data_IF_885759861721
#
_entry.id   IF_885759861721
#
_cell.length_a   1.000
_cell.length_b   1.000
_cell.length_c   1.000
_cell.angle_alpha   90.00
_cell.angle_beta   90.00
_cell.angle_gamma   90.00
#
_symmetry.space_group_name_H-M   'P 1'
#
loop_
_entity.id
_entity.type
_entity.pdbx_description
1 polymer ?
2 polymer ?
3 water ?
#
# COMPACT_ATOMS: atom_id res chain seq x y z
N UNK A 4 0.74 19.25 -18.32
CA UNK A 4 1.86 18.35 -18.56
C UNK A 4 1.88 17.24 -17.51
N UNK A 5 2.04 15.98 -17.97
CA UNK A 5 2.06 14.83 -17.07
C UNK A 5 3.18 13.85 -17.39
N UNK A 6 3.78 13.30 -16.33
CA UNK A 6 4.87 12.33 -16.38
C UNK A 6 4.30 10.93 -16.12
N UNK A 7 4.21 10.11 -17.18
CA UNK A 7 3.69 8.73 -17.08
C UNK A 7 4.86 7.78 -16.86
N UNK A 8 5.07 7.35 -15.60
CA UNK A 8 6.17 6.44 -15.27
C UNK A 8 5.70 5.07 -14.80
N UNK A 9 6.39 4.03 -15.29
CA UNK A 9 6.12 2.62 -14.99
C UNK A 9 6.52 2.26 -13.55
N UNK A 10 5.62 1.57 -12.84
CA UNK A 10 5.85 1.12 -11.46
C UNK A 10 6.21 -0.36 -11.43
N UNK A 11 7.06 -0.75 -10.47
CA UNK A 11 7.51 -2.13 -10.30
C UNK A 11 6.97 -2.71 -8.99
N UNK A 12 6.89 -4.04 -8.93
CA UNK A 12 6.41 -4.77 -7.76
C UNK A 12 4.93 -5.11 -7.82
N UNK A 13 4.33 -5.36 -6.64
CA UNK A 13 2.92 -5.73 -6.49
C UNK A 13 2.30 -5.10 -5.23
N UNK A 14 1.05 -5.45 -4.90
CA UNK A 14 0.31 -4.97 -3.73
C UNK A 14 0.94 -5.43 -2.41
N UNK A 15 1.45 -6.67 -2.41
CA UNK A 15 2.09 -7.29 -1.26
C UNK A 15 3.36 -6.58 -0.80
N UNK A 16 4.38 -6.56 -1.67
CA UNK A 16 5.67 -5.92 -1.40
C UNK A 16 5.59 -4.40 -1.40
N UNK A 17 4.70 -3.85 -2.22
CA UNK A 17 4.52 -2.41 -2.37
C UNK A 17 5.04 -1.92 -3.70
N UNK A 18 4.30 -1.01 -4.34
CA UNK A 18 4.66 -0.45 -5.65
C UNK A 18 5.81 0.56 -5.56
N UNK A 19 6.94 0.24 -6.21
CA UNK A 19 8.12 1.10 -6.21
C UNK A 19 8.48 1.71 -7.56
N UNK A 20 8.95 2.97 -7.53
CA UNK A 20 9.36 3.76 -8.69
C UNK A 20 10.87 3.96 -8.69
N UNK A 21 11.50 3.82 -9.87
CA UNK A 21 12.95 4.00 -10.05
C UNK A 21 13.30 5.49 -10.10
N UNK A 22 14.31 5.91 -9.31
CA UNK A 22 14.75 7.31 -9.25
C UNK A 22 16.26 7.48 -9.31
N UNK A 23 16.71 8.56 -9.97
CA UNK A 23 18.11 8.94 -10.10
C UNK A 23 18.33 10.18 -9.24
N UNK A 24 19.16 10.07 -8.19
CA UNK A 24 19.42 11.17 -7.25
C UNK A 24 20.88 11.64 -7.27
N UNK A 25 21.07 12.95 -7.25
CA UNK A 25 22.38 13.61 -7.20
C UNK A 25 23.14 13.70 -8.50
N UNK A 26 24.39 14.18 -8.40
CA UNK A 26 25.32 14.34 -9.53
C UNK A 26 26.71 13.82 -9.11
N UNK A 27 27.19 12.65 -9.61
CA UNK A 27 26.55 11.75 -10.60
C UNK A 27 25.26 11.08 -10.08
N UNK A 28 24.27 10.79 -10.96
CA UNK A 28 23.01 10.21 -10.47
C UNK A 28 23.14 8.78 -9.93
N UNK A 29 22.52 8.55 -8.75
CA UNK A 29 22.51 7.26 -8.08
C UNK A 29 21.13 6.63 -8.24
N UNK A 30 21.06 5.46 -8.88
CA UNK A 30 19.81 4.76 -9.13
C UNK A 30 19.29 4.07 -7.87
N UNK A 31 18.13 4.52 -7.37
CA UNK A 31 17.49 3.98 -6.17
C UNK A 31 16.04 3.55 -6.43
N UNK A 32 15.58 2.54 -5.67
CA UNK A 32 14.23 1.98 -5.74
C UNK A 32 13.39 2.66 -4.65
N UNK A 33 12.40 3.50 -5.08
CA UNK A 33 11.58 4.29 -4.17
C UNK A 33 10.11 3.86 -4.13
N UNK A 34 9.64 3.42 -2.95
CA UNK A 34 8.25 3.00 -2.72
C UNK A 34 7.29 4.19 -2.77
N UNK A 35 6.17 4.05 -3.50
CA UNK A 35 5.15 5.09 -3.61
C UNK A 35 4.20 4.95 -2.42
N UNK A 36 4.19 5.97 -1.54
CA UNK A 36 3.39 5.99 -0.32
C UNK A 36 2.49 7.24 -0.25
N UNK A 37 1.17 7.03 -0.38
CA UNK A 37 0.18 8.12 -0.32
C UNK A 37 -0.26 8.43 1.11
N UNK A 38 0.20 7.62 2.08
CA UNK A 38 -0.11 7.76 3.49
C UNK A 38 0.94 8.52 4.28
N UNK A 39 1.93 9.11 3.57
CA UNK A 39 3.01 9.91 4.15
C UNK A 39 3.33 11.13 3.26
N UNK A 40 4.10 12.09 3.80
CA UNK A 40 4.46 13.31 3.06
C UNK A 40 5.98 13.58 3.05
N UNK A 41 6.79 12.57 3.41
CA UNK A 41 8.24 12.70 3.43
C UNK A 41 8.93 11.83 2.39
N UNK A 42 9.85 12.44 1.63
CA UNK A 42 10.65 11.73 0.63
C UNK A 42 11.98 11.37 1.29
N UNK A 43 12.07 10.14 1.80
CA UNK A 43 13.24 9.63 2.49
C UNK A 43 13.91 8.47 1.78
N UNK A 44 15.25 8.42 1.87
CA UNK A 44 16.10 7.36 1.28
C UNK A 44 17.13 6.89 2.31
N UNK A 45 17.76 5.73 2.07
CA UNK A 45 18.80 5.20 2.95
C UNK A 45 20.10 5.97 2.67
N UNK A 46 20.68 6.55 3.72
CA UNK A 46 21.90 7.33 3.62
C UNK A 46 23.16 6.61 4.08
N UNK A 47 22.99 5.39 4.64
CA UNK A 47 24.06 4.54 5.15
C UNK A 47 23.83 3.08 4.68
N UNK A 48 24.87 2.21 4.61
CA UNK A 48 24.61 0.80 4.23
C UNK A 48 23.79 0.12 5.31
N UNK A 49 22.87 -0.78 4.94
CA UNK A 49 22.00 -1.46 5.91
C UNK A 49 21.69 -2.88 5.46
N UNK A 50 21.21 -3.72 6.41
CA UNK A 50 20.82 -5.09 6.14
C UNK A 50 19.53 -5.09 5.31
N UNK A 51 19.43 -6.04 4.36
CA UNK A 51 18.29 -6.24 3.44
C UNK A 51 18.13 -5.20 2.32
N UNK A 52 19.15 -4.33 2.14
CA UNK A 52 19.19 -3.33 1.06
C UNK A 52 20.48 -3.43 0.26
N UNK A 53 20.37 -3.48 -1.09
CA UNK A 53 21.50 -3.60 -2.00
C UNK A 53 22.24 -2.28 -2.23
N UNK A 54 21.47 -1.17 -2.34
CA UNK A 54 22.03 0.17 -2.58
C UNK A 54 21.43 1.26 -1.67
N UNK A 55 22.19 2.36 -1.49
CA UNK A 55 21.82 3.51 -0.66
C UNK A 55 22.37 4.80 -1.29
N UNK A 56 21.83 5.96 -0.88
CA UNK A 56 22.28 7.26 -1.40
C UNK A 56 23.41 7.86 -0.57
N UNK A 57 24.60 8.02 -1.21
CA UNK A 57 25.77 8.60 -0.58
C UNK A 57 25.78 10.09 -0.89
N UNK A 58 25.59 10.92 0.15
CA UNK A 58 25.55 12.38 0.05
C UNK A 58 26.91 12.99 -0.30
N UNK A 59 27.99 12.38 0.22
CA UNK A 59 29.37 12.82 -0.01
C UNK A 59 29.86 12.58 -1.45
N UNK A 60 29.22 11.64 -2.16
CA UNK A 60 29.52 11.31 -3.56
C UNK A 60 28.81 12.26 -4.54
N UNK A 61 27.76 12.97 -4.06
CA UNK A 61 26.98 13.91 -4.85
C UNK A 61 27.50 15.35 -4.68
N UNK A 62 27.75 16.03 -5.81
CA UNK A 62 28.24 17.41 -5.85
C UNK A 62 27.11 18.44 -5.73
N UNK A 63 25.88 18.03 -6.05
CA UNK A 63 24.69 18.90 -5.99
C UNK A 63 23.94 18.89 -4.65
N UNK A 64 24.33 17.99 -3.72
CA UNK A 64 23.71 17.87 -2.41
C UNK A 64 24.02 19.07 -1.52
N UNK A 65 22.98 19.65 -0.91
CA UNK A 65 23.07 20.78 0.00
C UNK A 65 22.41 20.38 1.33
N UNK A 66 23.22 20.26 2.39
CA UNK A 66 22.74 19.88 3.72
C UNK A 66 21.98 21.06 4.35
N UNK A 67 20.72 20.82 4.77
CA UNK A 67 19.89 21.84 5.39
C UNK A 67 20.22 22.13 6.86
N UNK A 68 21.20 21.40 7.42
CA UNK A 68 21.70 21.57 8.76
C UNK A 68 20.90 20.96 9.90
N UNK A 69 19.98 20.03 9.60
CA UNK A 69 19.15 19.37 10.61
C UNK A 69 18.70 17.95 10.19
N UNK A 70 18.11 17.20 11.14
CA UNK A 70 17.60 15.84 10.92
C UNK A 70 16.22 15.64 11.57
N UNK A 71 15.44 14.66 11.05
CA UNK A 71 14.08 14.38 11.54
C UNK A 71 13.81 12.88 11.79
N UNK A 72 12.99 12.57 12.82
CA UNK A 72 12.59 11.22 13.20
C UNK A 72 11.11 11.02 12.84
N UNK A 73 10.81 9.99 12.01
CA UNK A 73 9.44 9.68 11.58
C UNK A 73 9.05 8.26 11.99
N UNK A 74 7.93 8.14 12.73
CA UNK A 74 7.38 6.87 13.20
C UNK A 74 6.21 6.42 12.32
N UNK A 75 6.10 5.11 12.08
CA UNK A 75 5.04 4.49 11.28
C UNK A 75 4.24 3.48 12.12
N UNK A 76 3.34 2.71 11.46
CA UNK A 76 2.53 1.66 12.10
C UNK A 76 3.44 0.55 12.67
N UNK A 77 4.46 0.16 11.90
CA UNK A 77 5.48 -0.83 12.25
C UNK A 77 6.81 -0.43 11.57
N UNK A 78 7.51 0.49 12.21
CA UNK A 78 8.78 1.03 11.73
C UNK A 78 9.05 2.47 12.13
N UNK A 79 10.35 2.84 12.20
CA UNK A 79 10.82 4.18 12.56
C UNK A 79 12.23 4.43 12.02
N UNK A 80 12.55 5.70 11.71
CA UNK A 80 13.85 6.11 11.19
C UNK A 80 14.24 7.55 11.57
N UNK A 81 15.55 7.84 11.56
CA UNK A 81 16.11 9.17 11.81
C UNK A 81 17.09 9.45 10.65
N UNK A 82 16.82 10.50 9.89
CA UNK A 82 17.63 10.85 8.73
C UNK A 82 17.96 12.32 8.55
N UNK A 83 19.18 12.60 8.02
CA UNK A 83 19.69 13.94 7.74
C UNK A 83 18.84 14.62 6.66
N UNK A 84 18.33 15.82 6.97
CA UNK A 84 17.49 16.60 6.05
C UNK A 84 18.37 17.52 5.19
N UNK A 85 18.19 17.41 3.88
CA UNK A 85 18.90 18.20 2.88
C UNK A 85 18.13 18.31 1.58
N UNK A 86 18.80 18.76 0.51
CA UNK A 86 18.19 18.90 -0.81
C UNK A 86 19.12 18.55 -1.96
N UNK A 87 18.62 17.81 -2.96
CA UNK A 87 19.37 17.38 -4.14
C UNK A 87 18.47 17.22 -5.37
N UNK A 88 19.09 17.06 -6.56
CA UNK A 88 18.37 16.88 -7.82
C UNK A 88 17.86 15.46 -8.00
N UNK A 89 16.60 15.33 -8.44
CA UNK A 89 15.96 14.04 -8.70
C UNK A 89 15.43 14.00 -10.15
N UNK A 90 15.90 13.03 -10.92
CA UNK A 90 15.49 12.81 -12.31
C UNK A 90 14.85 11.44 -12.40
N UNK A 91 13.64 11.38 -13.00
CA UNK A 91 12.95 10.10 -13.17
C UNK A 91 13.26 9.57 -14.59
N UNK A 92 13.92 8.38 -14.69
CA UNK A 92 14.37 7.86 -16.01
C UNK A 92 13.48 8.00 -17.24
N UNK A 93 12.38 7.23 -17.33
CA UNK A 93 11.47 7.23 -18.48
C UNK A 93 10.59 8.49 -18.58
N UNK A 94 10.46 9.22 -17.47
CA UNK A 94 9.65 10.42 -17.37
C UNK A 94 10.23 11.68 -17.96
N UNK A 95 10.15 12.80 -17.19
CA UNK A 95 10.63 14.13 -17.59
C UNK A 95 12.13 14.19 -17.84
N UNK A 96 12.52 14.89 -18.91
CA UNK A 96 13.89 15.10 -19.36
C UNK A 96 14.73 15.94 -18.39
N UNK A 97 14.09 16.86 -17.66
CA UNK A 97 14.74 17.78 -16.72
C UNK A 97 14.80 17.23 -15.28
N UNK A 98 15.79 17.71 -14.49
CA UNK A 98 16.00 17.36 -13.08
C UNK A 98 15.37 18.42 -12.18
N UNK A 99 14.98 18.03 -10.94
CA UNK A 99 14.32 18.94 -10.00
C UNK A 99 14.92 18.92 -8.60
N UNK A 100 15.11 20.11 -8.01
CA UNK A 100 15.64 20.28 -6.65
C UNK A 100 14.51 20.06 -5.64
N UNK A 101 14.58 18.92 -4.91
CA UNK A 101 13.57 18.50 -3.93
C UNK A 101 14.20 18.21 -2.56
N UNK A 102 13.40 18.26 -1.48
CA UNK A 102 13.84 17.96 -0.12
C UNK A 102 14.04 16.45 0.04
N UNK A 103 15.19 16.05 0.62
CA UNK A 103 15.56 14.64 0.80
C UNK A 103 16.05 14.33 2.22
N UNK A 104 15.56 13.22 2.79
CA UNK A 104 15.94 12.74 4.12
C UNK A 104 16.80 11.49 3.98
N UNK A 105 18.06 11.55 4.44
CA UNK A 105 19.01 10.43 4.34
C UNK A 105 19.14 9.65 5.65
N UNK A 106 18.42 8.52 5.72
CA UNK A 106 18.35 7.60 6.88
C UNK A 106 19.71 7.05 7.29
N UNK A 107 20.12 7.33 8.54
CA UNK A 107 21.37 6.86 9.13
C UNK A 107 21.15 5.79 10.21
N UNK A 108 19.97 5.83 10.87
CA UNK A 108 19.54 4.86 11.88
C UNK A 108 18.03 4.57 11.76
N UNK A 109 17.66 3.28 11.80
CA UNK A 109 16.26 2.84 11.67
C UNK A 109 15.94 1.59 12.49
N UNK A 110 14.65 1.46 12.89
CA UNK A 110 14.15 0.33 13.67
C UNK A 110 12.92 -0.26 12.96
N UNK A 111 13.05 -1.51 12.46
CA UNK A 111 12.02 -2.29 11.74
C UNK A 111 11.44 -1.59 10.49
N UNK A 112 12.29 -0.82 9.77
CA UNK A 112 11.89 -0.11 8.56
C UNK A 112 12.29 -0.88 7.30
N UNK A 113 13.58 -1.27 7.17
CA UNK A 113 14.07 -2.04 6.03
C UNK A 113 13.99 -3.53 6.39
N UNK A 114 12.88 -4.17 5.96
CA UNK A 114 12.55 -5.57 6.24
C UNK A 114 12.98 -6.54 5.12
N UNK A 115 13.14 -7.87 5.40
CA UNK A 115 13.54 -8.82 4.34
C UNK A 115 12.46 -9.04 3.28
N UNK A 116 12.90 -9.29 2.05
CA UNK A 116 12.01 -9.50 0.90
C UNK A 116 11.67 -8.24 0.15
N UNK A 117 11.73 -7.09 0.86
CA UNK A 117 11.46 -5.75 0.34
C UNK A 117 12.54 -5.34 -0.67
N UNK A 118 12.11 -4.90 -1.87
CA UNK A 118 13.01 -4.50 -2.95
C UNK A 118 13.37 -3.01 -2.95
N UNK A 119 12.56 -2.16 -2.28
CA UNK A 119 12.83 -0.73 -2.20
C UNK A 119 13.81 -0.37 -1.08
N UNK A 120 14.51 0.76 -1.26
CA UNK A 120 15.48 1.30 -0.31
C UNK A 120 15.17 2.77 0.04
N UNK A 121 14.02 3.25 -0.43
CA UNK A 121 13.54 4.61 -0.22
C UNK A 121 12.02 4.71 -0.24
N UNK A 122 11.48 5.79 0.36
CA UNK A 122 10.05 6.05 0.44
C UNK A 122 9.66 7.41 -0.18
N UNK A 123 8.56 7.43 -0.96
CA UNK A 123 8.04 8.63 -1.62
C UNK A 123 6.72 9.07 -0.98
N UNK A 124 6.78 10.18 -0.25
CA UNK A 124 5.63 10.76 0.42
C UNK A 124 4.82 11.62 -0.54
N UNK A 125 3.59 11.19 -0.85
CA UNK A 125 2.72 11.90 -1.78
C UNK A 125 1.47 12.58 -1.18
N UNK A 126 1.35 12.61 0.16
CA UNK A 126 0.24 13.27 0.84
C UNK A 126 0.49 14.78 1.02
N UNK A 127 -0.39 15.48 1.76
CA UNK A 127 -0.30 16.93 1.98
C UNK A 127 0.79 17.38 2.94
N UNK A 128 1.30 18.62 2.72
CA UNK A 128 2.38 19.29 3.47
C UNK A 128 2.25 19.26 4.99
N UNK A 129 1.02 19.39 5.52
CA UNK A 129 0.74 19.39 6.97
C UNK A 129 1.22 18.13 7.71
N UNK A 130 1.28 16.98 7.02
CA UNK A 130 1.75 15.71 7.60
C UNK A 130 3.28 15.61 7.63
N UNK A 131 3.96 16.26 6.65
CA UNK A 131 5.42 16.25 6.52
C UNK A 131 6.16 16.67 7.78
N UNK A 132 7.14 15.87 8.18
CA UNK A 132 7.97 16.10 9.35
C UNK A 132 9.32 16.72 8.93
N UNK A 133 9.90 17.70 9.65
CA UNK A 133 9.49 18.30 10.94
C UNK A 133 8.14 19.02 10.97
N UNK A 134 7.92 19.96 10.03
CA UNK A 134 6.68 20.74 9.96
C UNK A 134 6.18 20.90 8.52
N UNK A 135 5.04 21.60 8.34
CA UNK A 135 4.42 21.87 7.03
C UNK A 135 5.29 22.75 6.13
N UNK A 136 6.29 23.46 6.73
CA UNK A 136 7.24 24.33 6.04
C UNK A 136 8.16 23.55 5.09
N UNK A 137 8.44 22.26 5.39
CA UNK A 137 9.26 21.40 4.55
C UNK A 137 8.41 20.97 3.34
N UNK A 138 8.78 21.47 2.16
CA UNK A 138 8.11 21.21 0.88
C UNK A 138 8.18 19.74 0.49
N UNK A 139 7.02 19.14 0.20
CA UNK A 139 6.91 17.74 -0.22
C UNK A 139 7.40 17.58 -1.66
N UNK A 140 7.77 16.36 -2.07
CA UNK A 140 8.28 16.04 -3.41
C UNK A 140 7.38 16.59 -4.53
N UNK A 141 6.06 16.33 -4.44
CA UNK A 141 5.08 16.78 -5.43
C UNK A 141 4.88 18.29 -5.46
N UNK A 142 4.90 18.97 -4.29
CA UNK A 142 4.75 20.43 -4.19
C UNK A 142 5.90 21.16 -4.88
N UNK A 143 7.13 20.60 -4.75
CA UNK A 143 8.34 21.13 -5.38
C UNK A 143 8.32 20.83 -6.89
N UNK A 144 7.72 19.68 -7.27
CA UNK A 144 7.56 19.22 -8.65
C UNK A 144 6.54 20.09 -9.41
N UNK A 145 5.43 20.45 -8.73
CA UNK A 145 4.36 21.30 -9.28
C UNK A 145 4.86 22.73 -9.53
N UNK A 146 5.68 23.27 -8.60
CA UNK A 146 6.24 24.62 -8.70
C UNK A 146 7.32 24.74 -9.79
N UNK A 147 8.28 23.80 -9.81
CA UNK A 147 9.41 23.79 -10.76
C UNK A 147 9.04 23.46 -12.20
N UNK A 148 8.25 22.39 -12.42
CA UNK A 148 7.85 21.95 -13.76
C UNK A 148 6.58 22.60 -14.29
N UNK A 149 5.80 23.28 -13.42
CA UNK A 149 4.52 23.92 -13.74
C UNK A 149 3.55 22.88 -14.33
N UNK A 150 3.26 21.84 -13.52
CA UNK A 150 2.39 20.72 -13.88
C UNK A 150 1.11 20.75 -13.02
N UNK A 151 -0.08 20.32 -13.55
CA UNK A 151 -1.31 20.35 -12.73
C UNK A 151 -1.17 19.58 -11.42
N UNK A 152 -1.74 20.15 -10.33
CA UNK A 152 -1.72 19.58 -8.99
C UNK A 152 -2.65 18.35 -8.87
N UNK A 153 -2.43 17.36 -9.76
CA UNK A 153 -3.20 16.11 -9.87
C UNK A 153 -2.21 14.97 -10.17
N UNK A 154 -2.35 13.84 -9.47
CA UNK A 154 -1.54 12.64 -9.71
C UNK A 154 -2.42 11.39 -9.66
N UNK A 155 -2.28 10.50 -10.65
CA UNK A 155 -3.10 9.30 -10.73
C UNK A 155 -2.31 7.99 -10.66
N UNK A 156 -2.96 6.93 -10.12
CA UNK A 156 -2.37 5.61 -9.94
C UNK A 156 -3.20 4.49 -10.58
N UNK A 157 -2.49 3.51 -11.17
CA UNK A 157 -3.07 2.31 -11.78
C UNK A 157 -2.21 1.13 -11.34
N UNK A 158 -2.77 0.24 -10.50
CA UNK A 158 -2.07 -0.92 -9.96
C UNK A 158 -2.50 -2.20 -10.67
N UNK A 159 -1.53 -3.00 -11.16
CA UNK A 159 -1.78 -4.26 -11.87
C UNK A 159 -0.90 -5.39 -11.31
N UNK A 160 -1.32 -5.96 -10.18
CA UNK A 160 -0.62 -7.04 -9.51
C UNK A 160 -1.50 -8.23 -9.17
N UNK A 161 -2.46 -8.54 -10.08
CA UNK A 161 -3.47 -9.61 -10.02
C UNK A 161 -3.17 -10.82 -9.13
N UNK A 162 -2.02 -11.45 -9.33
CA UNK A 162 -1.58 -12.61 -8.58
C UNK A 162 -1.13 -12.29 -7.17
N UNK A 171 1.53 -6.47 -14.78
CA UNK A 171 2.80 -6.87 -14.20
C UNK A 171 3.19 -6.02 -12.97
N UNK A 172 3.16 -4.70 -13.15
CA UNK A 172 3.49 -3.74 -12.11
C UNK A 172 2.41 -2.69 -11.97
N UNK A 173 2.72 -1.47 -12.40
CA UNK A 173 1.78 -0.35 -12.34
C UNK A 173 2.17 0.87 -13.16
N UNK A 174 1.43 1.97 -12.97
CA UNK A 174 1.65 3.23 -13.67
C UNK A 174 1.29 4.44 -12.78
N UNK A 175 2.28 5.32 -12.54
CA UNK A 175 2.10 6.53 -11.75
C UNK A 175 2.21 7.75 -12.68
N UNK A 176 1.10 8.46 -12.86
CA UNK A 176 1.03 9.64 -13.72
C UNK A 176 1.11 10.89 -12.84
N UNK A 177 2.25 11.61 -12.93
CA UNK A 177 2.50 12.82 -12.16
C UNK A 177 2.26 14.07 -13.00
N UNK A 178 1.11 14.69 -12.79
CA UNK A 178 0.69 15.90 -13.51
C UNK A 178 -0.64 15.79 -14.23
N UNK A 179 -1.47 14.83 -13.81
CA UNK A 179 -2.78 14.65 -14.41
C UNK A 179 -3.28 13.22 -14.56
N UNK A 180 -4.22 13.02 -15.49
CA UNK A 180 -4.90 11.76 -15.80
C UNK A 180 -4.59 11.31 -17.23
N UNK A 181 -4.40 10.01 -17.43
CA UNK A 181 -4.21 9.41 -18.75
C UNK A 181 -5.46 8.57 -19.07
N UNK A 182 -6.33 9.04 -20.00
CA UNK A 182 -7.59 8.31 -20.29
C UNK A 182 -7.52 6.85 -20.72
N UNK A 183 -6.35 6.39 -21.22
CA UNK A 183 -6.16 5.00 -21.65
C UNK A 183 -6.05 4.00 -20.50
N UNK A 184 -5.73 4.50 -19.28
CA UNK A 184 -5.57 3.69 -18.08
C UNK A 184 -6.88 3.37 -17.34
N UNK A 185 -8.03 3.82 -17.87
CA UNK A 185 -9.36 3.56 -17.28
C UNK A 185 -10.48 3.33 -18.30
N UNK A 186 -11.63 2.83 -17.81
CA UNK A 186 -12.83 2.54 -18.60
C UNK A 186 -14.07 3.03 -17.82
N UNK A 187 -14.96 3.71 -18.52
CA UNK A 187 -16.19 4.26 -17.95
C UNK A 187 -16.04 5.66 -17.40
N UNK A 188 -17.01 6.10 -16.57
CA UNK A 188 -17.02 7.43 -15.96
C UNK A 188 -16.27 7.45 -14.63
N UNK A 189 -15.51 8.55 -14.39
CA UNK A 189 -14.77 8.73 -13.14
C UNK A 189 -15.73 9.26 -12.07
N UNK A 190 -15.81 8.57 -10.94
CA UNK A 190 -16.64 8.97 -9.81
C UNK A 190 -15.75 9.63 -8.75
N UNK A 191 -15.98 10.94 -8.53
CA UNK A 191 -15.19 11.73 -7.59
C UNK A 191 -15.81 11.85 -6.19
N UNK A 192 -14.99 11.64 -5.16
CA UNK A 192 -15.35 11.78 -3.75
C UNK A 192 -14.51 12.91 -3.12
N UNK A 193 -15.12 13.94 -2.49
CA UNK A 193 -14.31 15.06 -1.96
C UNK A 193 -13.43 14.72 -0.77
N UNK A 194 -12.25 15.38 -0.70
CA UNK A 194 -11.30 15.23 0.40
C UNK A 194 -11.81 16.12 1.54
N UNK A 195 -12.22 15.50 2.66
CA UNK A 195 -12.75 16.23 3.81
C UNK A 195 -11.66 16.96 4.60
N UNK A 196 -10.54 16.27 4.88
CA UNK A 196 -9.41 16.85 5.60
C UNK A 196 -8.14 16.73 4.76
N UNK A 197 -7.53 17.88 4.43
CA UNK A 197 -6.33 17.97 3.60
C UNK A 197 -5.01 17.65 4.33
N UNK A 198 -4.90 16.42 4.88
CA UNK A 198 -3.70 15.90 5.54
C UNK A 198 -3.28 14.60 4.88
N UNK A 199 -4.07 13.53 5.08
CA UNK A 199 -3.94 12.22 4.42
C UNK A 199 -4.95 12.31 3.26
N UNK A 200 -5.28 11.19 2.61
CA UNK A 200 -6.29 11.23 1.56
C UNK A 200 -7.63 10.75 2.12
N UNK A 201 -8.14 11.52 3.11
CA UNK A 201 -9.39 11.24 3.82
C UNK A 201 -10.62 11.49 2.97
N UNK A 202 -11.41 10.43 2.77
CA UNK A 202 -12.65 10.43 2.00
C UNK A 202 -13.81 9.97 2.87
N UNK A 203 -15.01 10.54 2.64
CA UNK A 203 -16.19 10.20 3.43
C UNK A 203 -16.82 8.85 3.06
N UNK A 204 -16.87 7.93 4.04
CA UNK A 204 -17.47 6.61 3.89
C UNK A 204 -18.83 6.63 4.60
N UNK A 205 -19.90 6.31 3.86
CA UNK A 205 -21.28 6.33 4.39
C UNK A 205 -21.80 4.94 4.75
N UNK A 206 -21.53 3.92 3.91
CA UNK A 206 -22.02 2.56 4.13
C UNK A 206 -21.08 1.46 3.58
N UNK A 207 -21.25 0.23 4.09
CA UNK A 207 -20.51 -0.97 3.68
C UNK A 207 -21.48 -2.14 3.45
N UNK A 208 -21.35 -2.83 2.30
CA UNK A 208 -22.21 -3.96 1.94
C UNK A 208 -21.42 -5.23 1.68
N UNK A 209 -21.97 -6.39 2.12
CA UNK A 209 -21.35 -7.71 1.95
C UNK A 209 -22.33 -8.64 1.22
N UNK A 210 -22.06 -8.88 -0.06
CA UNK A 210 -22.85 -9.73 -0.96
C UNK A 210 -24.32 -9.42 -1.02
N UNK A 211 -24.65 -8.13 -0.98
CA UNK A 211 -26.03 -7.64 -0.99
C UNK A 211 -26.47 -7.15 0.38
N UNK A 212 -26.24 -7.98 1.42
CA UNK A 212 -26.60 -7.69 2.81
C UNK A 212 -25.68 -6.61 3.39
N UNK A 213 -26.27 -5.60 4.06
CA UNK A 213 -25.55 -4.48 4.66
C UNK A 213 -25.58 -4.53 6.19
N UNK A 214 -24.41 -4.31 6.83
CA UNK A 214 -24.31 -4.30 8.29
C UNK A 214 -24.78 -2.92 8.81
N UNK A 215 -25.27 -2.89 10.07
CA UNK A 215 -25.73 -1.64 10.65
C UNK A 215 -24.80 -1.10 11.74
N UNK A 216 -24.26 0.10 11.47
CA UNK A 216 -23.37 0.86 12.36
C UNK A 216 -23.52 2.33 12.03
N UNK A 217 -23.35 3.20 13.04
CA UNK A 217 -23.39 4.65 12.88
C UNK A 217 -22.31 5.02 11.86
N UNK A 218 -22.70 5.77 10.80
CA UNK A 218 -21.77 6.16 9.73
C UNK A 218 -20.53 6.95 10.19
N UNK A 219 -20.55 7.43 11.45
CA UNK A 219 -19.46 8.13 12.11
C UNK A 219 -18.36 7.14 12.53
N UNK A 220 -18.73 5.85 12.70
CA UNK A 220 -17.81 4.77 13.07
C UNK A 220 -16.99 4.31 11.86
N UNK A 221 -17.50 4.53 10.63
CA UNK A 221 -16.80 4.21 9.38
C UNK A 221 -15.64 5.20 9.18
N UNK A 222 -15.77 6.42 9.75
CA UNK A 222 -14.75 7.46 9.73
C UNK A 222 -14.08 7.55 11.11
N UNK A 223 -13.95 6.40 11.82
CA UNK A 223 -13.39 6.19 13.17
C UNK A 223 -12.49 7.33 13.68
N UNK A 224 -11.29 7.46 13.08
CA UNK A 224 -10.33 8.53 13.35
C UNK A 224 -10.17 9.29 12.03
N UNK A 225 -10.13 8.53 10.92
CA UNK A 225 -10.05 8.96 9.51
C UNK A 225 -10.23 7.76 8.56
N UNK A 226 -10.92 7.98 7.43
CA UNK A 226 -11.15 6.96 6.41
C UNK A 226 -10.32 7.37 5.19
N UNK A 227 -9.11 6.79 5.09
CA UNK A 227 -8.11 7.16 4.07
C UNK A 227 -7.82 6.13 2.96
N UNK A 228 -7.13 6.61 1.90
CA UNK A 228 -6.67 5.83 0.74
C UNK A 228 -5.15 5.85 0.80
N UNK A 229 -4.52 4.70 1.08
CA UNK A 229 -3.07 4.57 1.21
C UNK A 229 -2.49 3.50 0.29
N UNK A 230 -1.48 3.88 -0.52
CA UNK A 230 -0.78 3.02 -1.46
C UNK A 230 0.31 2.17 -0.78
N UNK A 231 0.84 2.67 0.33
CA UNK A 231 1.88 2.01 1.12
C UNK A 231 1.39 0.77 1.83
N UNK A 232 0.16 0.82 2.37
CA UNK A 232 -0.49 -0.29 3.08
C UNK A 232 -0.98 -1.35 2.09
N UNK A 233 -0.72 -2.63 2.39
CA UNK A 233 -1.08 -3.77 1.57
C UNK A 233 -2.60 -4.07 1.60
N UNK A 234 -3.10 -4.55 2.76
CA UNK A 234 -4.50 -4.94 2.96
C UNK A 234 -5.44 -3.79 3.28
N UNK A 235 -6.76 -4.07 3.23
CA UNK A 235 -7.83 -3.13 3.59
C UNK A 235 -7.95 -3.21 5.12
N UNK A 236 -7.47 -2.17 5.81
CA UNK A 236 -7.50 -2.11 7.27
C UNK A 236 -8.77 -1.43 7.77
N UNK A 237 -9.55 -2.14 8.60
CA UNK A 237 -10.80 -1.65 9.17
C UNK A 237 -10.67 -1.41 10.68
N UNK A 238 -11.41 -0.44 11.29
CA UNK A 238 -11.28 -0.22 12.75
C UNK A 238 -11.81 -1.41 13.56
N UNK A 239 -11.33 -1.56 14.82
CA UNK A 239 -11.68 -2.65 15.74
C UNK A 239 -13.19 -2.86 15.91
N UNK A 240 -13.97 -1.78 16.00
CA UNK A 240 -15.43 -1.85 16.14
C UNK A 240 -16.13 -2.26 14.83
N UNK A 241 -15.53 -1.91 13.67
CA UNK A 241 -16.07 -2.21 12.34
C UNK A 241 -15.68 -3.63 11.87
N UNK A 242 -14.38 -3.99 12.00
CA UNK A 242 -13.80 -5.28 11.60
C UNK A 242 -14.58 -6.51 12.10
N UNK A 243 -15.03 -6.48 13.37
CA UNK A 243 -15.79 -7.56 14.02
C UNK A 243 -17.10 -7.87 13.30
N UNK A 244 -17.87 -6.83 12.93
CA UNK A 244 -19.14 -6.94 12.22
C UNK A 244 -18.99 -7.49 10.80
N UNK A 245 -17.86 -7.17 10.13
CA UNK A 245 -17.54 -7.63 8.77
C UNK A 245 -17.28 -9.14 8.79
N UNK A 246 -16.48 -9.62 9.76
CA UNK A 246 -16.13 -11.04 9.98
C UNK A 246 -17.41 -11.89 10.13
N UNK A 247 -18.38 -11.40 10.93
CA UNK A 247 -19.68 -12.06 11.18
C UNK A 247 -20.54 -12.11 9.90
N UNK A 248 -20.55 -11.03 9.10
CA UNK A 248 -21.33 -10.90 7.88
C UNK A 248 -20.84 -11.80 6.74
N UNK A 249 -19.51 -11.88 6.52
CA UNK A 249 -18.89 -12.70 5.47
C UNK A 249 -19.05 -14.20 5.79
N UNK A 250 -18.92 -14.57 7.09
CA UNK A 250 -19.05 -15.96 7.59
C UNK A 250 -20.42 -16.59 7.28
N UNK A 251 -21.50 -15.78 7.32
CA UNK A 251 -22.86 -16.21 7.03
C UNK A 251 -23.07 -16.49 5.53
N UNK A 252 -22.25 -15.87 4.67
CA UNK A 252 -22.29 -16.03 3.21
C UNK A 252 -21.26 -17.03 2.67
N UNK A 253 -20.15 -17.24 3.41
CA UNK A 253 -19.08 -18.16 3.02
C UNK A 253 -19.37 -19.57 3.52
N UNK A 260 -9.01 -22.81 10.53
CA UNK A 260 -9.92 -22.18 11.48
C UNK A 260 -9.50 -20.76 11.86
N UNK A 261 -8.20 -20.51 11.96
CA UNK A 261 -7.63 -19.21 12.30
C UNK A 261 -7.38 -18.32 11.09
N UNK A 262 -8.17 -18.52 10.02
CA UNK A 262 -8.12 -17.79 8.76
C UNK A 262 -8.56 -16.33 8.93
N UNK A 263 -9.66 -16.11 9.68
CA UNK A 263 -10.24 -14.80 9.96
C UNK A 263 -9.38 -13.94 10.88
N UNK A 264 -8.59 -14.58 11.76
CA UNK A 264 -7.69 -13.91 12.71
C UNK A 264 -6.26 -13.75 12.16
N UNK A 265 -6.05 -14.15 10.91
CA UNK A 265 -4.76 -14.07 10.22
C UNK A 265 -3.69 -15.00 10.76
N UNK A 266 -4.07 -15.91 11.67
CA UNK A 266 -3.17 -16.89 12.31
C UNK A 266 -3.01 -18.14 11.45
N UNK A 267 -3.91 -18.36 10.47
CA UNK A 267 -3.90 -19.51 9.57
C UNK A 267 -4.34 -19.16 8.14
N UNK A 268 -4.18 -20.12 7.21
CA UNK A 268 -4.56 -19.98 5.79
C UNK A 268 -5.89 -20.70 5.51
N UNK A 269 -6.21 -20.88 4.21
CA UNK A 269 -7.37 -21.60 3.68
C UNK A 269 -6.99 -22.11 2.29
N UNK A 270 -6.70 -23.42 2.18
CA UNK A 270 -6.27 -24.06 0.93
C UNK A 270 -7.40 -24.87 0.31
N UNK A 271 -7.60 -24.70 -1.00
CA UNK A 271 -8.65 -25.39 -1.76
C UNK A 271 -8.03 -26.26 -2.86
N UNK A 272 -8.20 -27.59 -2.71
CA UNK A 272 -7.64 -28.65 -3.57
C UNK A 272 -8.08 -28.63 -5.03
N UNK A 273 -7.18 -29.13 -5.93
CA UNK A 273 -7.35 -29.28 -7.38
C UNK A 273 -7.67 -28.00 -8.18
N UNK A 274 -6.97 -26.90 -7.83
CA UNK A 274 -7.07 -25.57 -8.46
C UNK A 274 -8.47 -24.92 -8.59
N UNK A 275 -9.49 -25.45 -7.88
CA UNK A 275 -10.83 -24.85 -7.92
C UNK A 275 -10.88 -23.60 -7.05
N UNK A 276 -11.23 -22.46 -7.67
CA UNK A 276 -11.27 -21.14 -7.05
C UNK A 276 -12.26 -21.00 -5.88
N UNK A 277 -11.81 -20.47 -4.71
CA UNK A 277 -12.74 -20.30 -3.59
C UNK A 277 -13.65 -19.08 -3.73
N UNK A 278 -13.39 -18.22 -4.74
CA UNK A 278 -14.11 -16.99 -5.05
C UNK A 278 -15.61 -17.14 -5.30
N UNK A 279 -16.06 -18.32 -5.75
CA UNK A 279 -17.47 -18.63 -5.97
C UNK A 279 -18.22 -18.79 -4.64
N UNK A 280 -17.52 -19.28 -3.60
CA UNK A 280 -18.04 -19.49 -2.25
C UNK A 280 -18.15 -18.18 -1.45
N UNK A 281 -17.28 -17.19 -1.77
CA UNK A 281 -17.21 -15.90 -1.09
C UNK A 281 -18.08 -14.79 -1.70
N UNK A 282 -18.64 -13.86 -0.87
CA UNK A 282 -19.50 -12.78 -1.43
C UNK A 282 -18.73 -11.59 -2.02
N UNK A 283 -19.42 -10.45 -2.22
CA UNK A 283 -18.85 -9.22 -2.79
C UNK A 283 -18.88 -8.07 -1.76
N UNK A 284 -17.72 -7.43 -1.50
CA UNK A 284 -17.62 -6.31 -0.55
C UNK A 284 -17.75 -4.98 -1.30
N UNK A 285 -18.73 -4.14 -0.88
CA UNK A 285 -19.03 -2.84 -1.49
C UNK A 285 -18.86 -1.69 -0.49
N UNK A 286 -18.16 -0.62 -0.91
CA UNK A 286 -17.93 0.57 -0.08
C UNK A 286 -18.66 1.77 -0.71
N UNK A 287 -19.49 2.46 0.10
CA UNK A 287 -20.27 3.62 -0.34
C UNK A 287 -19.60 4.93 0.02
N UNK A 288 -19.23 5.72 -1.01
CA UNK A 288 -18.54 7.00 -0.87
C UNK A 288 -19.41 8.14 -1.42
N UNK A 289 -19.46 9.26 -0.68
CA UNK A 289 -20.24 10.45 -1.04
C UNK A 289 -19.65 11.12 -2.29
N UNK A 290 -20.49 11.29 -3.33
CA UNK A 290 -20.12 11.95 -4.59
C UNK A 290 -20.06 13.46 -4.37
N UNK A 291 -19.37 14.22 -5.26
CA UNK A 291 -19.24 15.68 -5.22
C UNK A 291 -20.57 16.39 -4.95
N UNK A 292 -21.65 15.90 -5.59
CA UNK A 292 -23.02 16.37 -5.38
C UNK A 292 -23.50 15.67 -4.11
N UNK A 293 -23.58 16.42 -2.99
CA UNK A 293 -23.95 15.98 -1.64
C UNK A 293 -25.15 15.01 -1.53
N UNK A 294 -26.19 15.23 -2.35
CA UNK A 294 -27.41 14.41 -2.36
C UNK A 294 -27.22 13.00 -2.95
N UNK A 295 -26.16 12.77 -3.74
CA UNK A 295 -25.86 11.46 -4.35
C UNK A 295 -24.54 10.82 -3.89
N UNK A 296 -24.42 9.49 -4.05
CA UNK A 296 -23.23 8.72 -3.67
C UNK A 296 -23.01 7.52 -4.60
N UNK A 297 -21.75 7.19 -4.88
CA UNK A 297 -21.38 6.06 -5.72
C UNK A 297 -20.94 4.83 -4.90
N UNK A 298 -20.62 3.72 -5.58
CA UNK A 298 -20.24 2.46 -4.93
C UNK A 298 -19.01 1.81 -5.58
N UNK A 299 -18.03 1.43 -4.74
CA UNK A 299 -16.81 0.74 -5.17
C UNK A 299 -16.84 -0.70 -4.64
N UNK A 300 -17.07 -1.66 -5.55
CA UNK A 300 -17.20 -3.09 -5.23
C UNK A 300 -15.93 -3.88 -5.56
N UNK A 301 -15.48 -4.69 -4.59
CA UNK A 301 -14.31 -5.56 -4.72
C UNK A 301 -14.70 -7.04 -4.63
N UNK A 302 -14.40 -7.80 -5.68
CA UNK A 302 -14.69 -9.24 -5.73
C UNK A 302 -13.69 -10.02 -4.85
N UNK A 303 -14.02 -11.26 -4.40
CA UNK A 303 -13.08 -12.01 -3.53
C UNK A 303 -11.67 -12.25 -4.07
N UNK A 304 -11.45 -11.97 -5.36
CA UNK A 304 -10.15 -12.09 -6.04
C UNK A 304 -9.14 -11.11 -5.43
N UNK A 305 -9.64 -9.97 -4.89
CA UNK A 305 -8.83 -8.93 -4.27
C UNK A 305 -8.73 -9.02 -2.74
N UNK A 306 -9.72 -9.65 -2.06
CA UNK A 306 -9.69 -9.79 -0.61
C UNK A 306 -9.35 -11.19 -0.05
N UNK A 307 -9.20 -12.19 -0.95
CA UNK A 307 -8.79 -13.57 -0.61
C UNK A 307 -7.52 -13.81 -1.44
N UNK A 308 -6.40 -13.20 -1.00
CA UNK A 308 -5.10 -13.23 -1.67
C UNK A 308 -4.43 -14.61 -1.73
N UNK A 309 -3.89 -15.01 -2.91
CA UNK A 309 -3.21 -16.31 -2.98
C UNK A 309 -1.74 -16.25 -2.56
N UNK A 310 -1.32 -17.23 -1.75
CA UNK A 310 0.06 -17.35 -1.26
C UNK A 310 0.81 -18.43 -2.06
N UNK A 311 2.16 -18.47 -1.93
CA UNK A 311 3.08 -19.41 -2.61
C UNK A 311 3.05 -19.23 -4.12
N UNK A 317 -4.79 -26.88 -4.44
CA UNK A 317 -3.36 -26.94 -4.73
C UNK A 317 -2.63 -25.73 -4.14
N UNK A 318 -3.23 -24.53 -4.27
CA UNK A 318 -2.66 -23.28 -3.75
C UNK A 318 -3.41 -22.83 -2.49
N UNK A 319 -2.69 -22.15 -1.57
CA UNK A 319 -3.24 -21.66 -0.31
C UNK A 319 -3.60 -20.17 -0.37
N UNK A 320 -4.72 -19.81 0.30
CA UNK A 320 -5.26 -18.45 0.29
C UNK A 320 -5.38 -17.85 1.71
N UNK A 321 -5.09 -16.55 1.83
CA UNK A 321 -5.18 -15.80 3.10
C UNK A 321 -6.28 -14.73 3.07
N UNK A 322 -6.77 -14.33 4.26
CA UNK A 322 -7.81 -13.31 4.42
C UNK A 322 -7.14 -11.92 4.38
N UNK A 323 -7.42 -11.17 3.33
CA UNK A 323 -6.84 -9.86 3.07
C UNK A 323 -7.48 -8.67 3.77
N UNK A 324 -8.04 -8.89 4.97
CA UNK A 324 -8.68 -7.86 5.79
C UNK A 324 -8.15 -7.99 7.23
N UNK A 325 -7.59 -6.90 7.78
CA UNK A 325 -7.02 -6.86 9.12
C UNK A 325 -7.57 -5.70 9.98
N UNK A 326 -7.70 -5.87 11.32
CA UNK A 326 -8.18 -4.74 12.14
C UNK A 326 -7.10 -3.69 12.36
N UNK A 327 -7.52 -2.47 12.71
CA UNK A 327 -6.62 -1.34 12.95
C UNK A 327 -6.99 -0.61 14.23
N UNK A 328 -5.97 -0.16 14.98
CA UNK A 328 -6.13 0.56 16.24
C UNK A 328 -6.72 1.96 16.03
N UNK A 329 -6.25 2.68 14.99
CA UNK A 329 -6.69 4.06 14.73
C UNK A 329 -7.65 4.30 13.55
N UNK A 330 -7.16 4.19 12.31
CA UNK A 330 -7.91 4.54 11.09
C UNK A 330 -8.37 3.39 10.18
N UNK A 331 -9.26 3.73 9.21
CA UNK A 331 -9.76 2.84 8.17
C UNK A 331 -8.89 3.14 6.94
N UNK A 332 -8.15 2.13 6.46
CA UNK A 332 -7.23 2.28 5.34
C UNK A 332 -7.65 1.48 4.10
N UNK A 333 -7.84 2.18 2.97
CA UNK A 333 -8.15 1.58 1.67
C UNK A 333 -6.78 1.32 1.03
N UNK A 334 -6.25 0.13 1.31
CA UNK A 334 -4.93 -0.32 0.88
C UNK A 334 -4.74 -0.56 -0.61
N UNK A 335 -3.56 -1.10 -0.96
CA UNK A 335 -3.16 -1.42 -2.32
C UNK A 335 -3.96 -2.56 -2.94
N UNK A 336 -4.53 -3.46 -2.10
CA UNK A 336 -5.37 -4.59 -2.53
C UNK A 336 -6.68 -4.11 -3.16
N UNK A 337 -7.27 -3.04 -2.61
CA UNK A 337 -8.51 -2.42 -3.11
C UNK A 337 -8.15 -1.52 -4.31
N UNK A 338 -7.03 -0.77 -4.19
CA UNK A 338 -6.50 0.13 -5.23
C UNK A 338 -6.03 -0.64 -6.48
N UNK A 339 -5.84 -1.97 -6.36
CA UNK A 339 -5.42 -2.86 -7.46
C UNK A 339 -6.53 -3.04 -8.50
N UNK A 340 -7.77 -2.78 -8.10
CA UNK A 340 -8.95 -2.91 -8.95
C UNK A 340 -9.43 -1.63 -9.60
N UNK A 341 -9.07 -0.47 -9.04
CA UNK A 341 -9.51 0.83 -9.56
C UNK A 341 -8.38 1.78 -9.94
N UNK A 342 -8.65 2.69 -10.90
CA UNK A 342 -7.72 3.72 -11.34
C UNK A 342 -7.99 4.95 -10.47
N UNK A 343 -7.18 5.12 -9.42
CA UNK A 343 -7.34 6.19 -8.43
C UNK A 343 -6.68 7.50 -8.87
N UNK A 344 -7.47 8.58 -8.86
CA UNK A 344 -7.03 9.94 -9.22
C UNK A 344 -6.96 10.77 -7.93
N UNK A 345 -5.82 11.44 -7.68
CA UNK A 345 -5.63 12.28 -6.50
C UNK A 345 -5.62 13.75 -6.92
N UNK A 346 -6.81 14.27 -7.24
CA UNK A 346 -7.02 15.66 -7.68
C UNK A 346 -6.89 16.61 -6.47
N UNK A 347 -5.64 17.00 -6.17
CA UNK A 347 -5.31 17.92 -5.07
C UNK A 347 -5.75 19.35 -5.41
N UNK A 348 -5.75 19.68 -6.72
CA UNK A 348 -6.12 20.99 -7.27
C UNK A 348 -7.61 21.34 -7.06
N UNK A 349 -8.49 20.32 -6.96
CA UNK A 349 -9.92 20.51 -6.78
C UNK A 349 -10.54 19.83 -5.55
N UNK A 350 -9.68 19.41 -4.57
CA UNK A 350 -10.06 18.78 -3.30
C UNK A 350 -11.01 17.57 -3.50
N UNK A 351 -10.57 16.59 -4.31
CA UNK A 351 -11.34 15.38 -4.64
C UNK A 351 -10.47 14.17 -5.01
N UNK A 352 -11.00 12.96 -4.75
CA UNK A 352 -10.35 11.68 -5.07
C UNK A 352 -11.24 10.94 -6.08
N UNK A 353 -10.66 10.58 -7.23
CA UNK A 353 -11.36 9.89 -8.30
C UNK A 353 -11.20 8.38 -8.27
N UNK A 354 -12.23 7.68 -8.77
CA UNK A 354 -12.28 6.22 -8.88
C UNK A 354 -12.91 5.83 -10.20
N UNK A 355 -12.28 4.89 -10.92
CA UNK A 355 -12.73 4.40 -12.23
C UNK A 355 -12.28 2.95 -12.46
N UNK A 356 -13.04 2.20 -13.29
CA UNK A 356 -12.73 0.81 -13.63
C UNK A 356 -11.44 0.73 -14.45
N UNK A 357 -10.52 -0.16 -14.04
CA UNK A 357 -9.21 -0.34 -14.70
C UNK A 357 -9.18 -1.54 -15.66
N UNK A 358 -8.60 -1.39 -16.88
CA UNK A 358 -8.54 -2.53 -17.81
C UNK A 358 -7.53 -3.60 -17.41
N UNK A 359 -6.46 -3.21 -16.69
CA UNK A 359 -5.41 -4.13 -16.21
C UNK A 359 -5.86 -4.90 -14.97
N UNK A 360 -6.97 -4.49 -14.35
CA UNK A 360 -7.56 -5.10 -13.16
C UNK A 360 -8.52 -6.24 -13.56
N UNK A 361 -7.99 -7.22 -14.33
CA UNK A 361 -8.73 -8.38 -14.82
C UNK A 361 -7.82 -9.62 -14.81
N UNK A 362 -8.21 -10.68 -14.07
CA UNK A 362 -7.45 -11.93 -14.03
C UNK A 362 -7.89 -12.77 -15.24
N UNK A 363 -7.05 -12.75 -16.31
CA UNK A 363 -7.24 -13.45 -17.58
C UNK A 363 -8.63 -13.19 -18.23
N UNK A 364 -8.99 -11.92 -18.33
CA UNK A 364 -10.25 -11.48 -18.90
C UNK A 364 -11.35 -11.20 -17.89
N UNK A 365 -11.45 -12.06 -16.85
CA UNK A 365 -12.45 -11.94 -15.78
C UNK A 365 -12.17 -10.76 -14.85
N UNK A 366 -13.14 -9.82 -14.76
CA UNK A 366 -13.07 -8.61 -13.94
C UNK A 366 -13.02 -8.91 -12.45
N UNK A 367 -12.29 -8.07 -11.69
CA UNK A 367 -12.11 -8.21 -10.23
C UNK A 367 -12.73 -7.05 -9.44
N UNK A 368 -13.08 -5.95 -10.14
CA UNK A 368 -13.66 -4.76 -9.54
C UNK A 368 -14.93 -4.30 -10.25
N UNK A 369 -15.82 -3.62 -9.51
CA UNK A 369 -17.09 -3.10 -10.04
C UNK A 369 -17.37 -1.70 -9.48
N UNK A 370 -17.66 -0.75 -10.39
CA UNK A 370 -17.99 0.64 -10.03
C UNK A 370 -19.39 1.01 -10.54
N UNK A 371 -20.28 1.41 -9.62
CA UNK A 371 -21.66 1.76 -9.94
C UNK A 371 -22.14 3.04 -9.23
N UNK A 372 -23.20 3.63 -9.78
CA UNK A 372 -23.83 4.84 -9.27
C UNK A 372 -24.65 5.57 -10.31
N UNK A 373 -25.38 6.65 -9.94
CA UNK A 373 -25.49 7.27 -8.61
C UNK A 373 -26.57 6.66 -7.72
N UNK A 374 -26.37 6.71 -6.39
CA UNK A 374 -27.32 6.18 -5.41
C UNK A 374 -27.76 7.25 -4.39
N UNK A 375 -28.97 7.06 -3.83
CA UNK A 375 -29.61 7.98 -2.87
C UNK A 375 -28.99 7.98 -1.47
N UNK A 376 -28.97 9.17 -0.84
CA UNK A 376 -28.47 9.41 0.53
C UNK A 376 -29.58 10.04 1.40
N UNK A 377 -30.86 9.93 0.95
CA UNK A 377 -32.05 10.46 1.62
C UNK A 377 -32.24 9.88 3.03
N UNK A 378 -32.08 8.55 3.17
CA UNK A 378 -32.19 7.85 4.45
C UNK A 378 -30.80 7.45 4.99
N UNK A 379 -29.84 8.39 4.85
CA UNK A 379 -28.43 8.29 5.28
C UNK A 379 -28.10 9.63 5.98
N UNK A 380 -27.38 9.58 7.12
CA UNK A 380 -26.99 10.75 7.92
C UNK A 380 -26.28 11.84 7.10
N UNK A 381 -26.57 13.12 7.43
CA UNK A 381 -26.06 14.33 6.77
C UNK A 381 -24.53 14.43 6.70
N UNK A 382 -23.83 14.12 7.82
CA UNK A 382 -22.38 14.14 7.89
C UNK A 382 -21.85 12.95 8.67
N UNK A 383 -20.85 12.25 8.09
CA UNK A 383 -20.25 11.06 8.67
C UNK A 383 -18.85 11.27 9.25
N UNK A 384 -18.19 12.39 8.88
CA UNK A 384 -16.86 12.74 9.41
C UNK A 384 -17.11 13.34 10.81
N UNK A 385 -16.61 12.68 11.90
CA UNK A 385 -16.89 13.20 13.24
C UNK A 385 -16.02 14.38 13.64
N UNK B 6 -3.69 -24.89 6.70
CA UNK B 6 -2.28 -25.16 6.95
C UNK B 6 -1.75 -24.30 8.11
N UNK B 7 -1.27 -24.96 9.17
CA UNK B 7 -0.73 -24.31 10.37
C UNK B 7 0.80 -24.33 10.37
N UNK B 8 1.40 -25.48 10.02
CA UNK B 8 2.86 -25.65 10.00
C UNK B 8 3.47 -25.79 8.61
N UNK B 9 4.78 -25.48 8.49
CA UNK B 9 5.54 -25.56 7.24
C UNK B 9 6.84 -26.35 7.44
N UNK B 10 7.04 -27.40 6.64
CA UNK B 10 8.22 -28.26 6.68
C UNK B 10 9.33 -27.79 5.71
N UNK B 11 10.58 -27.76 6.20
CA UNK B 11 11.75 -27.34 5.42
C UNK B 11 12.13 -28.41 4.38
N UNK B 12 12.20 -28.00 3.10
CA UNK B 12 12.54 -28.90 1.99
C UNK B 12 14.05 -29.02 1.81
N UNK B 13 14.80 -27.92 2.01
CA UNK B 13 16.25 -27.87 1.85
C UNK B 13 16.95 -27.23 3.06
N UNK B 14 18.24 -27.53 3.23
CA UNK B 14 19.07 -26.98 4.31
C UNK B 14 19.48 -25.56 3.93
N UNK B 15 19.14 -24.57 4.78
CA UNK B 15 19.46 -23.17 4.53
C UNK B 15 20.36 -22.58 5.62
N UNK B 16 21.47 -21.97 5.19
CA UNK B 16 22.43 -21.30 6.06
C UNK B 16 22.31 -19.80 5.79
N UNK B 17 21.76 -19.05 6.76
CA UNK B 17 21.56 -17.60 6.65
C UNK B 17 22.89 -16.87 6.54
N UNK B 18 22.94 -15.86 5.65
CA UNK B 18 24.13 -15.06 5.42
C UNK B 18 24.43 -14.15 6.62
N UNK B 19 25.73 -13.94 6.99
CA UNK B 19 26.04 -13.09 8.16
C UNK B 19 25.45 -11.67 8.11
N UNK B 20 25.36 -11.07 6.91
CA UNK B 20 24.79 -9.74 6.70
C UNK B 20 23.25 -9.68 6.81
N UNK B 21 22.61 -10.83 7.11
CA UNK B 21 21.16 -10.96 7.28
C UNK B 21 20.81 -11.37 8.73
N UNK B 22 20.62 -10.38 9.65
CA UNK B 22 20.38 -10.70 11.07
C UNK B 22 19.01 -11.28 11.44
N UNK B 23 17.97 -10.97 10.66
CA UNK B 23 16.60 -11.44 10.93
C UNK B 23 16.27 -12.74 10.18
N UNK B 24 17.24 -13.32 9.46
CA UNK B 24 17.09 -14.55 8.67
C UNK B 24 17.36 -15.81 9.48
N UNK B 25 16.42 -16.77 9.48
CA UNK B 25 16.58 -18.03 10.21
C UNK B 25 17.40 -19.04 9.44
N UNK B 26 18.40 -19.66 10.10
CA UNK B 26 19.24 -20.72 9.53
C UNK B 26 18.57 -22.02 9.94
N UNK B 27 18.23 -22.88 8.96
CA UNK B 27 17.53 -24.14 9.26
C UNK B 27 18.04 -25.36 8.51
N UNK B 28 17.70 -26.54 9.05
CA UNK B 28 18.04 -27.84 8.47
C UNK B 28 16.83 -28.45 7.78
N UNK B 29 17.07 -29.37 6.83
CA UNK B 29 16.04 -30.06 6.06
C UNK B 29 15.14 -30.93 6.97
N UNK B 30 13.84 -30.62 6.97
CA UNK B 30 12.84 -31.32 7.78
C UNK B 30 12.33 -30.54 8.97
N UNK B 31 12.85 -29.31 9.17
CA UNK B 31 12.48 -28.41 10.27
C UNK B 31 11.06 -27.85 10.08
N UNK B 32 10.27 -27.84 11.17
CA UNK B 32 8.90 -27.34 11.18
C UNK B 32 8.82 -25.88 11.64
N UNK B 33 7.93 -25.10 11.01
CA UNK B 33 7.78 -23.66 11.29
C UNK B 33 6.35 -23.22 11.51
N UNK B 34 6.17 -22.15 12.30
CA UNK B 34 4.87 -21.54 12.58
C UNK B 34 4.94 -20.07 12.17
N UNK B 35 4.22 -19.72 11.09
CA UNK B 35 4.16 -18.34 10.56
C UNK B 35 3.31 -17.52 11.54
N UNK B 36 3.93 -16.47 12.14
CA UNK B 36 3.31 -15.60 13.15
C UNK B 36 2.00 -14.97 12.72
N UNK B 37 2.05 -14.04 11.74
CA UNK B 37 0.86 -13.35 11.24
C UNK B 37 0.91 -13.23 9.72
N UNK B 38 -0.16 -13.71 9.04
CA UNK B 38 -0.27 -13.68 7.59
C UNK B 38 -0.57 -12.28 7.05
N UNK B 39 -1.07 -11.39 7.92
CA UNK B 39 -1.37 -10.00 7.58
C UNK B 39 -0.10 -9.16 7.39
N UNK B 40 1.01 -9.57 8.01
CA UNK B 40 2.31 -8.89 7.92
C UNK B 40 3.23 -9.49 6.85
N UNK B 41 2.74 -10.51 6.11
CA UNK B 41 3.47 -11.20 5.05
C UNK B 41 3.68 -10.28 3.84
N UNK B 42 4.95 -10.09 3.43
CA UNK B 42 5.34 -9.24 2.31
C UNK B 42 6.44 -9.91 1.47
N UNK B 43 6.06 -10.41 0.30
CA UNK B 43 6.96 -11.06 -0.65
C UNK B 43 7.25 -12.53 -0.37
N UNK B 44 8.43 -12.99 -0.82
CA UNK B 44 8.90 -14.37 -0.69
C UNK B 44 9.61 -14.70 0.65
N UNK B 45 9.60 -13.75 1.60
CA UNK B 45 10.21 -13.92 2.92
C UNK B 45 9.17 -13.72 4.02
N UNK B 46 8.90 -14.79 4.81
CA UNK B 46 7.90 -14.77 5.88
C UNK B 46 8.53 -14.90 7.27
N UNK B 47 8.06 -14.08 8.22
CA UNK B 47 8.53 -14.10 9.61
C UNK B 47 7.88 -15.28 10.35
N UNK B 48 8.64 -16.38 10.47
CA UNK B 48 8.18 -17.62 11.11
C UNK B 48 8.87 -17.91 12.45
N UNK B 49 8.43 -18.98 13.13
CA UNK B 49 8.96 -19.44 14.41
C UNK B 49 9.32 -20.92 14.28
N UNK B 50 10.62 -21.24 14.39
CA UNK B 50 11.14 -22.61 14.29
C UNK B 50 10.73 -23.42 15.52
N UNK B 51 10.22 -24.64 15.29
CA UNK B 51 9.80 -25.52 16.39
C UNK B 51 10.99 -26.24 17.04
N UNK B 52 12.14 -26.27 16.34
CA UNK B 52 13.38 -26.90 16.78
C UNK B 52 14.16 -26.00 17.74
N UNK B 53 14.45 -24.74 17.33
CA UNK B 53 15.22 -23.77 18.12
C UNK B 53 14.35 -22.89 19.02
N UNK B 54 13.13 -22.58 18.59
CA UNK B 54 12.21 -21.73 19.31
C UNK B 54 12.38 -20.25 19.04
N UNK B 55 13.20 -19.91 18.01
CA UNK B 55 13.50 -18.54 17.63
C UNK B 55 12.60 -17.98 16.53
N UNK B 56 12.38 -16.66 16.57
CA UNK B 56 11.58 -15.89 15.63
C UNK B 56 12.50 -15.23 14.59
N UNK B 57 12.17 -15.42 13.32
CA UNK B 57 12.92 -14.86 12.19
C UNK B 57 12.30 -15.12 10.84
N UNK B 58 12.89 -14.54 9.80
CA UNK B 58 12.42 -14.64 8.41
C UNK B 58 12.97 -15.86 7.67
N UNK B 59 12.08 -16.57 6.96
CA UNK B 59 12.39 -17.78 6.19
C UNK B 59 12.01 -17.62 4.70
N UNK B 60 12.77 -18.19 3.74
CA UNK B 60 12.36 -18.06 2.33
C UNK B 60 11.22 -19.03 2.00
N UNK B 61 10.10 -18.50 1.45
CA UNK B 61 8.89 -19.23 1.10
C UNK B 61 9.10 -20.43 0.17
N UNK B 62 10.03 -20.31 -0.78
CA UNK B 62 10.38 -21.35 -1.75
C UNK B 62 11.07 -22.57 -1.12
N UNK B 63 11.74 -22.36 0.04
CA UNK B 63 12.46 -23.39 0.80
C UNK B 63 11.53 -24.26 1.67
N UNK B 64 10.27 -23.84 1.88
CA UNK B 64 9.29 -24.56 2.72
C UNK B 64 8.09 -25.14 1.99
N UNK B 65 7.51 -26.23 2.55
CA UNK B 65 6.33 -26.93 2.02
C UNK B 65 5.23 -27.05 3.10
N UNK B 66 3.93 -27.00 2.74
CA UNK B 66 2.88 -27.11 3.78
C UNK B 66 2.76 -28.48 4.45
N UNK B 67 2.13 -28.52 5.64
CA UNK B 67 1.90 -29.75 6.42
C UNK B 67 0.44 -30.17 6.27
#
# INVERSE_FOLDING_TARGET
ANFLAMVDNLQGDSGRGYYLEMLIGTPPQKLQILVDTGSSNFAVAGTPHSYIDTYFDTERSSTYRSKGFDVTVKYTQGSWTGFVGEDLVTIPKGFNTSFLVNIATIFESENFFLPGIKWNGILGLAYATLAKPSSSLETFFDSLVTQANIPNVFSMQMCGAGLPVAGSGTNGGSLVLGGIEPSLYKGDIWYTPIKEEWYYQIEILKLEIGGQSLNLDCREYNADKAIVDSGTTLLRLPQKVFDAVVEAVARASLIPAFSDGFWTGSQLACWTNSETPWSYFPKISIYLRDENSSRSFRITILPQLYIQPMMGAGLNYECYRFGISPSTNALVIGATVMEGFYVIFDRAQKRVGFAASPCAEIAGAAVSEISGPFSTEDVASNCVPA
MRGSGVTLFVALYDYEARPNRPLDLSFHKGEKFQILNWWHVRGDWWEARSLTTGETGYIPSNYVAPVDSIQGEQKLISEEDLHHHHHH
#
